data_IF_258387550792
#
_entry.id   IF_258387550792
#
_cell.length_a   1.000
_cell.length_b   1.000
_cell.length_c   1.000
_cell.angle_alpha   90.00
_cell.angle_beta   90.00
_cell.angle_gamma   90.00
#
_symmetry.space_group_name_H-M   'P 1'
#
loop_
_entity.id
_entity.type
_entity.pdbx_description
1 polymer ?
#
# COMPACT_ATOMS: atom_id res chain seq x y z
N UNK A 1 -43.10 -26.16 4.49
CA UNK A 1 -42.15 -26.15 3.94
C UNK A 1 -41.40 -24.57 2.96
N UNK A 2 -40.81 -24.40 3.37
CA UNK A 2 -40.48 -23.14 2.59
C UNK A 2 -39.18 -23.65 1.16
N UNK A 3 -39.33 -22.66 0.29
CA UNK A 3 -38.29 -22.74 -0.32
C UNK A 3 -36.82 -21.69 -0.66
N UNK A 4 -35.55 -22.27 -0.75
CA UNK A 4 -34.45 -21.31 -0.79
C UNK A 4 -34.67 -20.79 -1.65
N UNK A 5 -34.60 -18.87 -0.98
CA UNK A 5 -34.00 -17.61 -2.08
C UNK A 5 -32.52 -18.06 -2.75
N UNK A 6 -31.86 -18.70 -2.98
CA UNK A 6 -30.87 -18.59 -3.49
C UNK A 6 -30.65 -19.48 -4.65
N UNK A 7 -31.71 -21.16 -4.57
CA UNK A 7 -31.53 -22.26 -5.25
C UNK A 7 -32.60 -22.72 -5.70
N UNK A 8 -33.91 -21.92 -5.08
CA UNK A 8 -34.89 -22.54 -5.36
C UNK A 8 -35.66 -23.96 -4.70
N UNK A 9 -34.51 -24.71 -4.49
CA UNK A 9 -35.13 -26.01 -3.62
C UNK A 9 -35.44 -26.25 -2.82
N UNK A 10 -36.67 -26.97 -2.06
CA UNK A 10 -37.20 -27.35 -0.37
C UNK A 10 -36.47 -27.22 0.73
N UNK A 11 -36.77 -26.74 1.08
CA UNK A 11 -36.12 -26.27 2.83
C UNK A 11 -37.01 -26.41 3.65
N UNK A 12 -36.62 -27.64 4.56
CA UNK A 12 -37.69 -27.56 5.85
C UNK A 12 -37.41 -26.65 6.85
N UNK A 13 -38.86 -26.10 7.30
CA UNK A 13 -38.96 -24.85 8.28
C UNK A 13 -37.94 -24.85 9.24
N UNK A 14 -38.04 -25.85 9.82
CA UNK A 14 -36.83 -25.56 10.72
C UNK A 14 -35.31 -25.86 10.59
N UNK A 15 -34.60 -25.72 9.52
CA UNK A 15 -33.55 -25.61 8.70
C UNK A 15 -32.93 -23.91 9.00
N UNK A 16 -31.62 -24.27 9.61
CA UNK A 16 -31.37 -23.12 9.63
C UNK A 16 -30.28 -22.62 8.31
N UNK A 17 -30.08 -23.88 7.60
CA UNK A 17 -29.50 -23.89 6.41
C UNK A 17 -29.72 -24.77 5.15
N UNK A 18 -29.60 -23.91 4.13
CA UNK A 18 -30.74 -25.09 2.52
C UNK A 18 -29.79 -26.27 2.81
N UNK A 19 -30.21 -27.55 2.52
CA UNK A 19 -29.60 -28.78 2.65
C UNK A 19 -28.78 -28.94 1.11
N UNK A 20 -29.25 -28.36 0.51
CA UNK A 20 -28.91 -28.38 -1.20
C UNK A 20 -27.83 -27.05 -1.50
N UNK A 21 -27.35 -26.09 -0.64
CA UNK A 21 -27.12 -25.70 -1.59
C UNK A 21 -26.07 -24.59 -0.39
N UNK A 22 -26.40 -24.84 0.70
CA UNK A 22 -25.57 -24.51 2.11
C UNK A 22 -25.98 -22.54 2.15
N UNK A 23 -26.75 -22.30 1.50
CA UNK A 23 -27.74 -20.97 1.91
C UNK A 23 -27.99 -20.61 3.22
N UNK A 24 -27.90 -19.62 4.26
CA UNK A 24 -28.31 -19.79 5.31
C UNK A 24 -29.72 -19.05 4.80
N UNK A 25 -30.57 -19.39 5.71
CA UNK A 25 -32.05 -19.44 5.80
C UNK A 25 -32.41 -17.96 5.88
N UNK A 26 -33.78 -17.49 6.22
CA UNK A 26 -34.39 -16.77 7.26
C UNK A 26 -34.37 -16.77 8.32
N UNK A 27 -34.71 -17.83 8.82
CA UNK A 27 -34.70 -18.65 10.26
C UNK A 27 -33.61 -18.68 10.69
N UNK A 28 -32.56 -19.10 10.09
CA UNK A 28 -31.40 -19.25 9.95
C UNK A 28 -30.21 -17.83 10.54
N UNK A 29 -30.98 -16.52 9.81
CA UNK A 29 -30.71 -15.50 10.23
C UNK A 29 -31.29 -14.62 11.19
N UNK A 30 -32.89 -15.10 12.00
CA UNK A 30 -33.52 -14.51 12.62
C UNK A 30 -32.81 -14.98 13.69
N UNK A 31 -32.42 -16.70 13.98
CA UNK A 31 -31.78 -16.89 15.13
C UNK A 31 -30.46 -16.71 15.02
N UNK A 32 -30.12 -15.81 14.29
CA UNK A 32 -28.16 -15.04 14.68
C UNK A 32 -27.43 -16.37 14.76
N UNK A 33 -27.92 -17.34 13.58
CA UNK A 33 -26.49 -18.81 13.41
C UNK A 33 -25.68 -18.15 12.47
N UNK A 34 -24.60 -18.05 12.77
CA UNK A 34 -23.37 -17.42 11.86
C UNK A 34 -22.74 -18.45 10.69
N UNK A 35 -22.85 -17.72 9.32
CA UNK A 35 -22.73 -18.61 8.46
C UNK A 35 -20.94 -19.04 8.27
N UNK A 36 -20.85 -20.45 7.60
CA UNK A 36 -18.86 -20.46 7.95
C UNK A 36 -18.27 -19.19 7.29
N UNK A 37 -18.84 -18.86 5.63
CA UNK A 37 -18.03 -18.06 5.18
C UNK A 37 -18.07 -16.01 5.67
N UNK A 38 -19.11 -15.84 6.51
CA UNK A 38 -19.19 -14.27 7.20
C UNK A 38 -18.02 -14.70 8.41
N UNK A 39 -18.28 -15.28 8.91
CA UNK A 39 -16.82 -15.94 10.21
C UNK A 39 -15.38 -15.46 9.51
N UNK A 40 -15.13 -16.59 8.24
CA UNK A 40 -14.34 -16.18 7.13
C UNK A 40 -14.07 -14.50 6.87
N UNK A 41 -15.12 -14.13 6.49
CA UNK A 41 -15.13 -12.67 5.66
C UNK A 41 -14.78 -11.51 7.00
N UNK A 42 -14.94 -11.80 7.96
CA UNK A 42 -14.62 -11.02 9.56
C UNK A 42 -13.21 -11.11 9.51
N UNK A 43 -13.13 -12.70 9.60
CA UNK A 43 -11.59 -12.33 9.69
C UNK A 43 -10.23 -11.92 8.66
N UNK A 44 -10.63 -12.53 7.32
CA UNK A 44 -9.96 -11.56 6.09
C UNK A 44 -9.85 -10.02 6.60
N UNK A 45 -11.24 -9.39 7.20
CA UNK A 45 -11.56 -8.09 6.94
C UNK A 45 -10.38 -7.59 8.28
N UNK A 46 -10.61 -8.64 9.53
CA UNK A 46 -9.47 -8.20 10.86
C UNK A 46 -8.12 -8.32 9.95
N UNK A 47 -7.56 -8.69 9.65
CA UNK A 47 -6.56 -9.50 9.12
C UNK A 47 -5.55 -8.42 8.13
N UNK A 48 -6.83 -7.63 7.11
CA UNK A 48 -6.61 -6.57 6.06
C UNK A 48 -6.24 -5.17 6.73
N UNK A 49 -7.06 -4.78 7.94
CA UNK A 49 -6.69 -4.16 8.44
C UNK A 49 -5.17 -3.54 9.34
N UNK A 50 -4.94 -4.85 10.14
CA UNK A 50 -3.83 -5.00 10.72
C UNK A 50 -2.57 -4.72 9.75
N UNK A 51 -2.86 -5.25 8.78
CA UNK A 51 -1.76 -5.43 7.53
C UNK A 51 -1.50 -4.08 7.43
N UNK A 52 -2.60 -3.25 6.85
CA UNK A 52 -2.83 -1.39 6.62
C UNK A 52 -1.57 -0.83 7.55
N UNK A 53 -2.32 -0.93 8.97
CA UNK A 53 -1.56 -0.16 9.68
C UNK A 53 0.12 -1.06 9.89
N UNK A 54 0.18 -2.07 9.76
CA UNK A 54 1.46 -2.07 10.04
C UNK A 54 2.52 -1.99 8.35
N UNK A 55 2.10 -1.70 7.29
CA UNK A 55 2.66 -1.24 5.99
C UNK A 55 2.69 0.23 6.34
N UNK A 56 1.63 1.26 6.79
CA UNK A 56 1.55 2.45 6.86
C UNK A 56 2.51 3.07 8.08
N UNK A 57 2.91 2.61 9.09
CA UNK A 57 4.05 2.60 10.02
C UNK A 57 5.23 2.31 9.00
N UNK A 58 5.16 1.22 8.54
CA UNK A 58 6.89 0.94 7.83
C UNK A 58 6.92 2.14 6.66
N UNK A 59 6.22 2.39 5.84
CA UNK A 59 5.71 3.65 5.29
C UNK A 59 6.84 4.85 5.75
N UNK A 60 5.98 4.84 7.43
CA UNK A 60 6.33 6.13 7.46
C UNK A 60 7.97 6.55 8.63
N UNK A 61 8.23 4.80 8.90
CA UNK A 61 10.14 5.18 9.10
C UNK A 61 10.67 5.01 7.98
N UNK A 62 10.47 4.27 6.91
CA UNK A 62 11.29 4.67 5.67
C UNK A 62 11.50 5.81 5.08
N UNK A 63 10.30 6.99 5.19
CA UNK A 63 10.37 7.96 4.96
C UNK A 63 11.14 9.17 5.68
N UNK A 64 10.92 9.14 7.13
CA UNK A 64 11.78 9.21 7.67
C UNK A 64 13.04 8.80 7.44
N UNK A 65 14.14 7.79 7.87
CA UNK A 65 15.05 7.39 7.27
C UNK A 65 15.70 8.12 5.89
N UNK A 66 14.90 8.37 4.79
CA UNK A 66 15.08 8.92 3.75
C UNK A 66 15.08 10.69 3.91
N UNK A 67 14.48 11.36 4.64
CA UNK A 67 14.12 12.51 4.75
C UNK A 67 15.98 13.03 5.87
N UNK A 68 16.50 12.18 6.91
CA UNK A 68 17.42 12.02 7.32
C UNK A 68 18.40 12.18 6.31
N UNK A 69 18.71 11.46 5.70
CA UNK A 69 19.80 11.10 5.33
C UNK A 69 19.55 12.25 4.14
N UNK A 70 18.73 13.05 3.17
CA UNK A 70 18.88 13.94 2.63
C UNK A 70 19.13 14.89 3.40
N UNK A 71 19.07 15.32 4.60
CA UNK A 71 19.11 16.40 5.15
C UNK A 71 21.44 16.26 5.70
N UNK A 72 21.23 15.37 5.91
CA UNK A 72 22.66 15.27 6.02
C UNK A 72 23.87 15.34 4.89
N UNK A 73 22.99 14.87 3.73
CA UNK A 73 23.60 15.18 2.21
C UNK A 73 23.74 16.68 2.06
N UNK A 74 22.30 17.06 2.53
CA UNK A 74 22.29 18.88 1.84
C UNK A 74 23.67 19.51 2.76
N UNK A 75 23.55 19.10 3.79
CA UNK A 75 24.49 19.63 4.89
C UNK A 75 26.28 19.54 4.87
N UNK A 76 26.22 18.49 4.05
CA UNK A 76 27.66 18.00 3.49
C UNK A 76 27.90 18.40 1.99
N UNK A 77 27.39 18.92 1.37
CA UNK A 77 27.56 19.27 0.05
C UNK A 77 26.93 20.30 -0.30
N UNK A 78 27.82 21.91 0.19
CA UNK A 78 27.52 23.16 -0.16
C UNK A 78 28.62 23.84 -1.42
N UNK A 79 28.64 22.55 -2.49
CA UNK A 79 29.79 22.46 -3.07
C UNK A 79 28.39 23.31 -4.65
N UNK A 80 28.88 25.13 -4.73
CA UNK A 80 28.03 25.73 -5.78
C UNK A 80 28.01 25.44 -6.78
N UNK A 81 27.30 25.29 -7.64
CA UNK A 81 27.10 24.80 -9.15
C UNK A 81 27.75 25.70 -10.00
N UNK A 82 28.73 24.99 -10.48
CA UNK A 82 29.89 25.87 -11.81
C UNK A 82 29.21 25.75 -12.82
N UNK A 83 29.37 27.03 -13.19
CA UNK A 83 28.64 27.42 -15.20
C UNK A 83 30.04 26.98 -15.99
N UNK A 84 29.57 26.50 -16.31
CA UNK A 84 30.49 26.11 -17.57
C UNK A 84 30.32 27.34 -18.69
N UNK A 85 31.89 28.42 -18.81
CA UNK A 85 31.88 29.38 -19.68
C UNK A 85 31.97 28.93 -21.05
N UNK A 86 32.03 27.88 -21.64
CA UNK A 86 32.02 27.44 -22.64
C UNK A 86 30.68 27.07 -23.40
N UNK A 87 29.81 26.08 -22.65
CA UNK A 87 28.71 26.36 -23.24
C UNK A 87 27.43 26.26 -22.19
N UNK A 88 27.56 27.03 -21.35
CA UNK A 88 26.37 27.68 -20.36
C UNK A 88 26.00 26.21 -19.44
N UNK A 89 26.12 25.09 -19.63
CA UNK A 89 25.67 23.99 -18.44
C UNK A 89 26.36 24.24 -17.09
N UNK A 90 25.39 24.04 -16.51
CA UNK A 90 25.35 23.80 -15.18
C UNK A 90 25.89 22.45 -14.38
N UNK A 91 27.15 22.66 -13.47
CA UNK A 91 27.68 21.31 -13.11
C UNK A 91 27.79 21.12 -11.75
N UNK A 92 27.75 20.54 -11.06
CA UNK A 92 28.11 20.28 -9.84
C UNK A 92 29.73 21.09 -9.46
N UNK A 93 29.50 21.61 -8.33
CA UNK A 93 30.71 22.59 -7.95
C UNK A 93 32.14 21.66 -7.88
N UNK A 94 31.89 20.88 -7.32
CA UNK A 94 33.72 20.03 -7.07
C UNK A 94 34.17 19.60 -8.93
N UNK A 95 32.80 19.27 -9.70
CA UNK A 95 33.46 19.16 -11.18
C UNK A 95 34.80 19.48 -11.62
N UNK A 96 35.79 18.73 -12.32
CA UNK A 96 36.62 19.37 -12.79
C UNK A 96 36.34 19.45 -14.45
N UNK A 97 35.68 18.56 -15.01
CA UNK A 97 35.37 18.90 -16.32
C UNK A 97 33.70 18.93 -16.92
N UNK A 98 33.24 20.19 -17.66
CA UNK A 98 31.71 20.32 -17.73
C UNK A 98 31.65 18.65 -18.61
N UNK A 99 30.33 18.13 -18.00
CA UNK A 99 29.79 17.20 -18.13
C UNK A 99 29.13 17.14 -19.84
N UNK A 100 28.95 18.30 -20.02
CA UNK A 100 28.27 18.58 -21.54
C UNK A 100 29.53 18.73 -22.48
N UNK A 101 30.43 19.10 -22.29
CA UNK A 101 31.06 19.75 -23.78
C UNK A 101 32.72 19.42 -23.48
N UNK A 102 33.08 18.59 -22.28
CA UNK A 102 34.50 18.07 -22.32
C UNK A 102 35.29 18.86 -21.53
N UNK A 103 35.00 20.31 -21.73
CA UNK A 103 35.83 21.59 -21.13
C UNK A 103 36.39 21.49 -19.76
N UNK A 104 37.23 21.94 -19.33
CA UNK A 104 37.92 21.95 -17.92
C UNK A 104 37.16 23.33 -17.46
N UNK A 105 36.70 22.81 -15.75
CA UNK A 105 35.53 24.12 -15.10
C UNK A 105 36.71 24.39 -14.24
N UNK A 106 36.80 25.96 -14.60
CA UNK A 106 37.57 26.77 -13.70
C UNK A 106 36.92 27.20 -12.85
N UNK A 107 37.83 26.69 -11.46
CA UNK A 107 36.92 26.62 -10.68
C UNK A 107 37.39 28.48 -9.48
N UNK A 108 36.51 28.89 -8.90
CA UNK A 108 37.04 30.19 -8.78
C UNK A 108 37.72 30.36 -7.17
#
# INVERSE_FOLDING_TARGET
MGFCIKCGKEVPEDAYFCPSCGARTLKGREAGVSAPLDEMRDALSTMGRELESAFETAAKEIRGAFETARENVKQSIPMKPVICKNCGQKNLGNANFCTKCGKELVKK
#
